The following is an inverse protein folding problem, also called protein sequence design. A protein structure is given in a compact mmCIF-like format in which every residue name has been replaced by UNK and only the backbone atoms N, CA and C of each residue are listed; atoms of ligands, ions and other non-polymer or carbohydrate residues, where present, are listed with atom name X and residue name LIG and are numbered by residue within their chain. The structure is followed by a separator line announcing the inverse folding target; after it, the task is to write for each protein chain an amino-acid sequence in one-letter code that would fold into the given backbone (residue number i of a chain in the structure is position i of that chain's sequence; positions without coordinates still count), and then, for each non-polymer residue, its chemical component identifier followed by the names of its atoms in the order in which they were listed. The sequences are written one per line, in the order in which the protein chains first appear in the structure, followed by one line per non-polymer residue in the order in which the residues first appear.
data_IF_703715686846
#
_entry.id   IF_703715686846
#
_cell.length_a   1.000
_cell.length_b   1.000
_cell.length_c   1.000
_cell.angle_alpha   90.00
_cell.angle_beta   90.00
_cell.angle_gamma   90.00
#
_symmetry.space_group_name_H-M   'P 1'
#
loop_
_entity.id
_entity.type
_entity.pdbx_description
1 polymer ?
#
# COMPACT_ATOMS: atom_id res chain seq x y z
N UNK A 1 -20.41 -4.55 6.84
CA UNK A 1 -18.99 -5.13 6.30
C UNK A 1 -17.95 -4.25 6.19
N UNK A 2 -16.76 -4.41 6.53
CA UNK A 2 -15.63 -3.53 6.17
C UNK A 2 -14.23 -4.38 5.79
N UNK A 3 -14.06 -5.28 4.35
CA UNK A 3 -12.62 -5.88 4.44
C UNK A 3 -11.68 -5.58 4.22
N UNK A 4 -10.70 -5.72 4.28
CA UNK A 4 -9.33 -5.38 4.00
C UNK A 4 -8.31 -6.48 2.89
N UNK A 5 -7.84 -6.11 1.48
CA UNK A 5 -6.94 -6.62 0.75
C UNK A 5 -7.75 -7.68 0.78
N UNK A 6 -6.88 -9.43 0.14
CA UNK A 6 -7.17 -10.40 0.12
C UNK A 6 -7.87 -11.12 1.11
N UNK A 7 -6.93 -11.10 2.20
CA UNK A 7 -7.05 -11.63 3.33
C UNK A 7 -8.69 -11.69 3.71
N UNK A 8 -9.26 -10.30 3.38
CA UNK A 8 -10.49 -10.65 3.83
C UNK A 8 -11.58 -10.76 2.66
N UNK A 9 -10.93 -10.84 1.65
CA UNK A 9 -11.47 -10.62 0.11
C UNK A 9 -12.76 -11.34 -0.25
N UNK A 10 -13.13 -12.27 0.42
CA UNK A 10 -14.20 -13.40 0.40
C UNK A 10 -15.46 -12.97 1.26
N UNK A 11 -15.07 -12.33 2.22
CA UNK A 11 -16.13 -11.89 2.93
C UNK A 11 -17.41 -11.23 2.73
N UNK A 12 -17.01 -10.17 1.71
CA UNK A 12 -18.64 -9.47 0.86
C UNK A 12 -19.17 -10.48 0.18
N UNK A 13 -18.53 -11.59 -0.34
CA UNK A 13 -19.69 -12.62 -1.20
C UNK A 13 -20.38 -13.23 -0.32
N UNK A 14 -19.93 -13.63 0.89
CA UNK A 14 -21.19 -14.92 2.08
C UNK A 14 -22.07 -13.60 2.31
N UNK A 15 -22.18 -12.17 2.65
CA UNK A 15 -23.21 -10.91 2.73
C UNK A 15 -23.60 -10.14 1.66
N UNK A 16 -23.24 -10.68 0.08
CA UNK A 16 -23.92 -10.14 -0.74
C UNK A 16 -25.03 -10.12 -0.74
N UNK A 17 -26.15 -8.91 -0.95
CA UNK A 17 -27.10 -8.46 -0.92
C UNK A 17 -27.67 -8.48 0.18
N UNK A 18 -27.35 -9.07 1.48
CA UNK A 18 -27.85 -9.09 3.18
C UNK A 18 -27.47 -7.84 3.75
N UNK A 19 -25.70 -7.26 3.55
CA UNK A 19 -25.48 -6.38 4.58
C UNK A 19 -24.85 -5.73 3.95
N UNK A 20 -24.98 -4.11 3.79
CA UNK A 20 -23.77 -3.15 3.39
C UNK A 20 -22.29 -3.49 3.28
N UNK A 21 -21.56 -3.92 2.50
CA UNK A 21 -19.79 -3.75 2.38
C UNK A 21 -19.42 -3.18 1.14
N UNK A 22 -17.96 -2.84 2.21
CA UNK A 22 -17.11 -2.66 1.63
C UNK A 22 -15.46 -3.32 1.30
N UNK A 23 -14.69 -3.50 0.30
CA UNK A 23 -13.72 -3.74 0.39
C UNK A 23 -12.35 -2.49 0.32
N UNK A 24 -11.74 -2.23 1.01
CA UNK A 24 -10.05 -1.82 1.08
C UNK A 24 -9.30 -2.26 0.03
N UNK A 25 -8.68 -1.75 -0.78
CA UNK A 25 -7.22 -2.18 -1.29
C UNK A 25 -6.04 -1.78 -0.59
N UNK A 26 -5.51 -2.38 0.05
CA UNK A 26 -3.91 -1.27 0.55
C UNK A 26 -2.83 -1.59 -0.63
N UNK A 27 -3.11 -2.72 -1.09
CA UNK A 27 -1.93 -3.28 -1.96
C UNK A 27 -2.19 -4.40 -2.79
N UNK A 28 -2.93 -4.28 -4.29
CA UNK A 28 -3.20 -4.78 -5.16
C UNK A 28 -2.24 -6.06 -5.86
N UNK A 29 -1.12 -5.91 -5.30
CA UNK A 29 0.22 -6.93 -5.54
C UNK A 29 -0.24 -8.11 -5.21
N UNK A 30 -0.90 -7.75 -4.03
CA UNK A 30 -1.05 -9.55 -3.24
C UNK A 30 -3.00 -9.73 -3.96
N UNK A 31 -3.08 -10.47 -4.41
CA UNK A 31 -4.19 -11.07 -4.90
C UNK A 31 -4.93 -11.92 -4.96
N UNK A 32 -4.01 -12.98 -3.29
CA UNK A 32 -4.77 -13.83 -2.90
C UNK A 32 -5.42 -15.17 -3.49
N UNK A 33 -4.57 -15.71 -4.84
CA UNK A 33 -4.65 -16.49 -6.16
C UNK A 33 -4.39 -17.85 -4.91
N UNK A 34 -5.31 -18.74 -5.32
CA UNK A 34 -5.33 -20.44 -5.17
C UNK A 34 -5.58 -21.47 -6.37
N UNK A 35 -5.46 -22.42 -6.67
CA UNK A 35 -5.89 -23.39 -7.01
C UNK A 35 -7.77 -23.47 -6.90
N UNK A 36 -7.93 -23.83 -7.91
CA UNK A 36 -9.80 -23.75 -8.37
C UNK A 36 -10.29 -25.05 -6.99
N UNK A 37 -9.47 -25.86 -6.98
CA UNK A 37 -10.03 -27.30 -5.60
C UNK A 37 -9.99 -26.54 -4.47
N UNK A 38 -9.20 -25.26 -3.95
CA UNK A 38 -10.18 -24.21 -3.05
C UNK A 38 -10.82 -24.21 -2.35
N UNK A 39 -12.10 -23.97 -3.68
CA UNK A 39 -13.66 -23.87 -3.34
C UNK A 39 -14.00 -24.33 -2.55
N UNK A 40 -13.76 -25.91 -2.46
CA UNK A 40 -14.65 -26.51 -1.89
C UNK A 40 -14.04 -26.41 -0.03
N UNK A 41 -12.85 -26.52 0.29
CA UNK A 41 -12.11 -26.45 1.28
C UNK A 41 -12.69 -24.98 2.01
N UNK A 42 -12.95 -24.03 1.50
CA UNK A 42 -13.27 -22.41 1.82
C UNK A 42 -15.02 -22.28 1.84
N UNK A 43 -15.53 -23.50 1.27
CA UNK A 43 -16.82 -23.57 0.76
C UNK A 43 -17.53 -21.92 0.20
N UNK A 44 -16.55 -21.86 -0.98
CA UNK A 44 -16.95 -21.04 -1.74
C UNK A 44 -18.17 -21.74 -2.38
N UNK A 45 -19.04 -20.38 -2.74
CA UNK A 45 -19.87 -20.69 -3.97
C UNK A 45 -19.49 -21.04 -5.23
N UNK A 46 -19.63 -22.42 -5.67
CA UNK A 46 -19.01 -22.22 -7.03
C UNK A 46 -20.30 -21.68 -8.23
N UNK A 47 -21.28 -21.02 -8.20
CA UNK A 47 -22.08 -19.82 -8.58
C UNK A 47 -21.16 -18.53 -9.43
N UNK A 48 -20.17 -18.53 -8.00
CA UNK A 48 -18.82 -17.29 -8.31
C UNK A 48 -18.21 -17.73 -9.08
N UNK A 49 -17.63 -18.98 -9.54
CA UNK A 49 -16.65 -19.30 -10.32
C UNK A 49 -16.85 -19.02 -11.64
N UNK A 50 -16.37 -17.93 -11.67
CA UNK A 50 -16.82 -17.57 -13.66
C UNK A 50 -16.32 -16.44 -13.25
N UNK A 51 -15.98 -15.61 -15.16
CA UNK A 51 -15.11 -14.32 -14.95
C UNK A 51 -15.61 -13.35 -14.23
N UNK A 52 -16.96 -12.92 -14.40
CA UNK A 52 -17.73 -11.90 -13.75
C UNK A 52 -17.71 -11.84 -12.01
N UNK A 53 -17.24 -13.31 -11.28
CA UNK A 53 -17.02 -13.23 -10.12
C UNK A 53 -15.55 -13.42 -9.86
N UNK A 54 -15.16 -14.92 -8.80
CA UNK A 54 -13.66 -14.81 -8.41
C UNK A 54 -12.84 -15.92 -8.96
N UNK A 55 -13.55 -16.02 -10.03
CA UNK A 55 -12.06 -16.89 -11.55
C UNK A 55 -11.37 -15.87 -11.49
N UNK A 56 -9.72 -16.39 -11.92
CA UNK A 56 -8.71 -15.71 -12.70
C UNK A 56 -8.00 -16.97 -12.75
N UNK A 57 -8.33 -16.44 -14.45
CA UNK A 57 -7.08 -17.52 -15.16
C UNK A 57 -7.03 -19.17 -14.51
N UNK A 58 -8.54 -19.86 -14.19
CA UNK A 58 -8.73 -21.06 -13.74
C UNK A 58 -8.73 -21.12 -12.29
N UNK A 59 -7.67 -20.44 -11.83
CA UNK A 59 -7.71 -19.93 -10.46
C UNK A 59 -8.47 -19.01 -9.37
N UNK A 60 -8.74 -19.22 -8.28
CA UNK A 60 -9.62 -18.17 -7.55
C UNK A 60 -8.56 -16.82 -7.31
N UNK A 61 -9.22 -15.96 -6.83
CA UNK A 61 -8.87 -14.38 -6.71
C UNK A 61 -9.55 -13.91 -5.29
N UNK A 62 -8.88 -13.90 -4.19
CA UNK A 62 -9.74 -13.57 -3.15
C UNK A 62 -10.00 -12.05 -2.91
N UNK A 63 -8.77 -11.22 -3.76
CA UNK A 63 -9.36 -9.91 -4.24
C UNK A 63 -10.31 -9.72 -5.01
N UNK A 64 -9.93 -9.91 -6.31
CA UNK A 64 -11.02 -10.40 -6.80
C UNK A 64 -12.73 -10.54 -6.94
N UNK A 65 -12.73 -11.74 -5.66
CA UNK A 65 -14.45 -11.54 -5.04
C UNK A 65 -14.63 -10.82 -4.41
N UNK A 66 -13.85 -9.95 -3.70
CA UNK A 66 -13.92 -8.76 -2.76
C UNK A 66 -14.35 -7.92 -3.21
N UNK A 67 -13.45 -7.54 -4.41
CA UNK A 67 -13.79 -6.39 -5.64
C UNK A 67 -15.37 -6.37 -6.02
N UNK A 68 -15.53 -7.34 -6.67
CA UNK A 68 -17.01 -7.66 -7.37
C UNK A 68 -18.10 -8.01 -6.56
N UNK A 69 -17.54 -8.48 -5.24
CA UNK A 69 -19.04 -8.58 -4.78
C UNK A 69 -19.44 -7.26 -3.86
N UNK A 70 -18.77 -6.66 -3.23
CA UNK A 70 -18.26 -5.57 -2.12
C UNK A 70 -19.51 -4.49 -3.27
N UNK A 71 -20.40 -3.82 -2.13
CA UNK A 71 -21.36 -2.60 -2.71
C UNK A 71 -19.96 -1.04 -2.91
N UNK A 72 -19.10 -0.93 -2.13
CA UNK A 72 -18.25 0.24 -2.24
C UNK A 72 -16.99 -0.67 -2.43
N UNK A 73 -15.53 0.01 -3.04
CA UNK A 73 -14.07 -0.12 -3.07
C UNK A 73 -13.86 0.77 -3.36
N UNK A 74 -12.49 0.59 -2.18
CA UNK A 74 -12.13 1.70 -1.51
C UNK A 74 -10.80 1.72 -2.15
N UNK A 75 -9.38 2.47 -2.24
CA UNK A 75 -7.89 2.54 -1.63
C UNK A 75 -7.34 3.57 -1.03
N UNK A 76 -6.18 3.49 -1.12
CA UNK A 76 -5.59 4.11 0.12
C UNK A 76 -5.12 5.67 -0.70
N UNK A 77 -5.68 6.12 -1.93
CA UNK A 77 -4.64 7.33 -2.20
C UNK A 77 -5.75 7.87 -3.53
N UNK A 78 -6.27 8.98 -3.59
CA UNK A 78 -6.91 9.23 -4.78
C UNK A 78 -6.29 8.69 -6.32
N UNK A 79 -4.99 9.28 -5.95
CA UNK A 79 -4.22 8.71 -7.49
C UNK A 79 -3.77 7.62 -7.63
N UNK A 80 -3.87 6.90 -6.71
CA UNK A 80 -3.91 5.40 -6.62
C UNK A 80 -5.02 4.66 -7.19
N UNK A 81 -5.76 5.25 -6.87
CA UNK A 81 -7.85 5.14 -7.49
C UNK A 81 -7.63 4.77 -8.88
N UNK A 82 -6.61 5.95 -9.61
CA UNK A 82 -6.87 6.54 -11.20
C UNK A 82 -5.52 5.21 -11.35
N UNK A 83 -4.49 4.75 -10.58
CA UNK A 83 -3.58 4.12 -11.89
C UNK A 83 -3.98 2.43 -11.12
N UNK A 84 -4.83 2.09 -9.97
CA UNK A 84 -5.42 1.41 -10.04
C UNK A 84 -6.29 0.49 -11.80
N UNK A 85 -6.91 1.62 -11.96
CA UNK A 85 -7.57 1.40 -13.29
C UNK A 85 -6.33 1.28 -14.75
N UNK A 86 -5.53 1.50 -14.38
CA UNK A 86 -4.23 0.99 -15.91
C UNK A 86 -3.38 -0.14 -15.87
N UNK A 87 -3.43 -0.39 -17.27
CA UNK A 87 -2.78 -1.97 -16.86
C UNK A 87 -1.42 -2.28 -15.76
N UNK A 88 -0.93 -0.81 -16.57
CA UNK A 88 0.60 -0.64 -15.67
C UNK A 88 0.50 -0.44 -14.04
N UNK A 89 -0.50 -0.47 -13.48
CA UNK A 89 -0.46 -0.59 -11.91
C UNK A 89 -1.82 -1.46 -11.13
N UNK A 90 -2.77 -2.16 -12.21
CA UNK A 90 -4.06 -2.53 -11.77
C UNK A 90 -3.03 -4.27 -11.87
N UNK A 91 -2.16 -4.66 -11.93
CA UNK A 91 -1.82 -5.92 -12.06
C UNK A 91 -2.71 -7.03 -12.39
N UNK A 92 -3.47 -7.13 -14.17
CA UNK A 92 -4.58 -7.51 -14.20
C UNK A 92 -6.13 -7.69 -13.49
N UNK A 93 -6.33 -6.96 -12.89
CA UNK A 93 -7.34 -6.73 -12.39
C UNK A 93 -8.20 -5.13 -12.41
N UNK A 94 -7.27 -4.42 -13.49
CA UNK A 94 -7.65 -3.31 -13.86
C UNK A 94 -9.14 -3.45 -15.14
N UNK A 95 -8.99 -3.99 -15.67
CA UNK A 95 -10.67 -4.30 -16.70
C UNK A 95 -11.71 -4.15 -14.88
N UNK A 96 -11.44 -5.20 -14.06
CA UNK A 96 -12.65 -5.01 -12.73
C UNK A 96 -12.50 -3.97 -12.51
N UNK A 97 -11.55 -3.55 -11.98
CA UNK A 97 -11.34 -2.00 -11.10
C UNK A 97 -12.14 -1.16 -12.12
N UNK A 98 -11.88 -1.13 -13.61
CA UNK A 98 -12.94 -0.18 -14.85
C UNK A 98 -14.38 -0.15 -14.22
N UNK A 99 -14.35 -1.19 -14.40
CA UNK A 99 -16.25 -1.78 -14.12
C UNK A 99 -16.89 -1.46 -12.81
N UNK A 100 -15.75 -0.88 -11.77
CA UNK A 100 -16.50 -1.03 -10.53
C UNK A 100 -16.16 0.77 -10.36
N UNK A 101 -15.71 0.97 -11.25
CA UNK A 101 -15.27 3.03 -11.14
C UNK A 101 -16.50 3.82 -10.36
N UNK A 102 -17.93 3.72 -10.80
CA UNK A 102 -18.49 4.23 -9.61
C UNK A 102 -18.40 4.09 -8.70
N UNK A 103 -18.32 2.97 -7.73
CA UNK A 103 -18.20 2.20 -6.45
C UNK A 103 -16.21 2.69 -5.81
N UNK A 104 -15.81 2.82 -6.81
CA UNK A 104 -14.29 3.28 -6.46
C UNK A 104 -14.08 4.62 -5.78
N UNK A 105 -13.56 4.51 -4.55
CA UNK A 105 -12.93 6.21 -3.85
C UNK A 105 -11.17 5.73 -3.68
N UNK A 106 -10.83 7.08 -3.64
CA UNK A 106 -9.17 6.83 -3.21
C UNK A 106 -9.41 7.58 -1.70
N UNK A 107 -8.84 7.12 -0.70
CA UNK A 107 -9.17 8.01 0.74
C UNK A 107 -7.63 8.24 1.77
N UNK A 108 -7.13 8.69 1.26
CA UNK A 108 -5.99 8.68 2.36
C UNK A 108 -5.59 8.59 3.33
N UNK A 109 -5.00 7.46 3.85
CA UNK A 109 -4.84 7.17 5.62
C UNK A 109 -4.17 8.60 6.21
N UNK A 110 -4.93 8.74 7.34
CA UNK A 110 -4.48 8.99 8.57
C UNK A 110 -3.31 9.30 9.19
N UNK A 111 -3.10 10.43 10.05
CA UNK A 111 -1.38 10.05 10.54
C UNK A 111 -2.03 10.59 12.04
N UNK A 112 -2.01 9.92 13.10
CA UNK A 112 -1.39 10.21 14.54
C UNK A 112 -0.45 11.73 14.59
N UNK A 113 -0.92 12.97 14.87
CA UNK A 113 -0.59 14.43 14.96
C UNK A 113 0.11 14.51 15.95
N UNK A 114 -0.34 14.40 17.35
CA UNK A 114 -0.47 13.45 18.38
C UNK A 114 1.09 12.96 19.25
N UNK A 115 0.85 11.74 18.37
CA UNK A 115 2.47 10.83 18.06
C UNK A 115 3.48 11.23 17.16
N UNK A 116 3.08 11.35 16.28
CA UNK A 116 4.01 12.09 15.01
C UNK A 116 4.46 13.18 15.35
N UNK A 117 4.83 13.93 15.98
CA UNK A 117 5.11 15.41 15.97
C UNK A 117 6.60 15.72 16.78
N UNK A 118 7.34 16.32 15.88
CA UNK A 118 8.69 16.46 16.00
C UNK A 118 8.79 17.54 17.09
N UNK A 119 7.51 18.35 17.44
CA UNK A 119 7.52 19.29 18.38
C UNK A 119 7.74 19.13 19.85
N UNK A 120 7.15 17.67 19.77
CA UNK A 120 7.28 16.84 21.60
C UNK A 120 7.75 15.81 21.43
N UNK A 121 7.79 15.21 20.22
CA UNK A 121 8.84 13.69 20.50
C UNK A 121 10.31 13.74 21.06
N UNK A 122 10.17 12.70 22.24
CA UNK A 122 11.43 12.80 22.99
C UNK A 122 12.22 11.78 22.42
N UNK A 123 12.00 10.79 21.12
CA UNK A 123 12.69 10.34 20.66
C UNK A 123 13.88 10.41 19.81
N UNK A 124 13.63 12.05 19.09
CA UNK A 124 14.45 12.77 18.45
C UNK A 124 15.52 13.71 19.64
N UNK A 125 16.61 13.92 19.04
CA UNK A 125 17.53 14.35 19.46
C UNK A 125 17.38 16.06 19.61
N UNK A 126 16.78 16.73 18.89
CA UNK A 126 16.16 17.89 19.10
C UNK A 126 14.93 17.99 18.50
N UNK A 127 14.09 18.75 19.28
CA UNK A 127 12.73 18.99 18.86
C UNK A 127 12.85 19.86 17.60
N UNK A 128 11.81 20.20 17.23
CA UNK A 128 11.86 21.07 15.76
C UNK A 128 10.69 21.46 15.15
N UNK A 129 10.00 22.56 14.55
CA UNK A 129 8.55 22.71 14.23
C UNK A 129 8.73 22.43 12.57
N UNK A 130 7.43 23.38 12.21
CA UNK A 130 7.45 23.93 10.62
C UNK A 130 7.97 25.59 10.99
N UNK A 131 8.04 25.88 11.73
CA UNK A 131 8.04 27.12 12.02
C UNK A 131 9.49 27.55 12.37
N UNK A 132 10.39 26.57 12.79
CA UNK A 132 12.07 26.42 14.11
C UNK A 132 12.21 25.16 13.01
N UNK A 133 13.10 24.80 12.09
CA UNK A 133 13.69 23.73 11.88
C UNK A 133 15.43 23.51 12.00
N UNK A 134 15.72 24.53 13.42
CA UNK A 134 16.84 24.33 14.30
C UNK A 134 17.06 23.07 14.58
N UNK A 135 16.52 22.40 15.17
CA UNK A 135 16.63 20.96 15.59
C UNK A 135 17.01 20.11 14.76
N UNK A 136 16.11 20.31 13.10
CA UNK A 136 17.23 19.18 12.12
C UNK A 136 18.33 19.28 12.39
N UNK A 137 19.27 20.32 12.25
CA UNK A 137 21.15 20.02 12.07
C UNK A 137 21.74 19.34 13.59
N UNK A 138 20.61 19.40 14.63
CA UNK A 138 21.10 18.34 15.69
C UNK A 138 20.31 17.08 15.19
N UNK A 139 19.42 16.78 15.26
CA UNK A 139 18.96 15.48 14.62
C UNK A 139 20.29 14.72 13.39
N UNK A 140 20.01 15.55 12.65
CA UNK A 140 21.13 14.99 11.13
C UNK A 140 22.51 14.61 12.24
N UNK A 141 23.24 15.60 12.98
CA UNK A 141 24.42 15.36 13.57
C UNK A 141 24.32 14.21 14.79
N UNK A 142 23.49 14.27 15.25
CA UNK A 142 23.60 13.04 15.96
C UNK A 142 23.38 11.12 14.97
N UNK A 143 22.09 10.88 13.86
CA UNK A 143 22.18 10.03 12.91
C UNK A 143 23.68 9.97 12.38
N UNK A 144 24.69 11.28 12.41
CA UNK A 144 25.77 10.86 11.41
C UNK A 144 26.61 10.50 12.28
N UNK A 145 27.14 10.51 13.76
CA UNK A 145 27.51 10.09 14.60
C UNK A 145 26.86 8.49 14.99
N UNK A 146 25.75 8.40 15.07
CA UNK A 146 25.47 7.22 15.55
C UNK A 146 25.80 6.32 14.36
N UNK A 147 25.91 6.44 12.53
CA UNK A 147 25.69 5.81 12.30
C UNK A 147 27.38 5.37 11.66
N UNK A 148 28.39 6.47 12.34
CA UNK A 148 29.75 6.89 11.75
C UNK A 148 29.78 7.42 10.76
N UNK A 149 29.04 8.82 9.73
CA UNK A 149 29.36 9.25 8.79
C UNK A 149 30.14 10.49 8.71
N UNK A 150 30.54 10.88 7.73
CA UNK A 150 31.16 12.37 7.80
C UNK A 150 30.17 13.30 8.39
N UNK A 151 30.90 13.85 9.41
CA UNK A 151 30.44 15.20 9.62
C UNK A 151 30.10 16.53 9.02
N UNK A 152 31.13 16.83 8.07
CA UNK A 152 31.35 17.50 6.95
C UNK A 152 30.81 17.02 5.66
N UNK A 153 29.87 15.98 5.33
CA UNK A 153 29.79 15.26 4.36
C UNK A 153 28.28 16.65 3.59
N UNK A 154 27.85 15.97 2.64
CA UNK A 154 26.84 16.26 1.53
C UNK A 154 25.46 16.38 2.34
N UNK A 155 23.97 16.31 1.37
CA UNK A 155 23.18 15.84 2.12
C UNK A 155 22.59 14.66 2.89
N UNK A 156 22.37 14.49 4.04
CA UNK A 156 22.18 13.19 4.75
C UNK A 156 21.12 12.66 3.97
N UNK A 157 21.33 11.27 3.26
CA UNK A 157 19.70 10.42 2.90
C UNK A 157 19.71 9.64 3.97
N UNK A 158 18.37 9.41 4.23
CA UNK A 158 18.02 7.93 4.41
C UNK A 158 17.02 6.97 3.52
N UNK A 159 16.96 5.90 4.01
CA UNK A 159 15.95 5.03 3.70
C UNK A 159 15.51 3.91 4.98
N UNK A 160 13.93 4.59 5.17
CA UNK A 160 13.66 3.61 6.11
C UNK A 160 12.51 2.55 5.33
N UNK A 161 12.21 1.19 4.88
CA UNK A 161 11.53 0.89 3.77
C UNK A 161 11.77 -0.93 4.28
N UNK A 162 10.41 -1.67 3.99
CA UNK A 162 10.74 -2.65 3.46
C UNK A 162 12.12 -3.37 2.64
N UNK A 163 12.64 -4.50 2.70
CA UNK A 163 13.44 -4.67 1.17
C UNK A 163 13.09 -5.03 0.15
N UNK A 164 11.84 -4.37 -0.47
CA UNK A 164 11.41 -5.09 -1.37
C UNK A 164 11.76 -4.45 -2.84
N UNK A 165 11.21 -5.33 -3.93
CA UNK A 165 11.80 -4.17 -5.59
C UNK A 165 10.70 -3.29 -5.14
N UNK A 166 9.03 -3.61 -5.03
CA UNK A 166 8.45 -2.07 -4.48
C UNK A 166 8.95 -0.83 -4.02
N UNK A 167 9.52 -0.85 -3.48
CA UNK A 167 10.40 0.34 -2.75
C UNK A 167 11.60 0.89 -3.58
N UNK A 168 11.93 0.31 -4.91
CA UNK A 168 12.80 0.92 -5.46
C UNK A 168 14.00 1.02 -5.01
N UNK A 169 14.70 0.13 -4.39
CA UNK A 169 16.30 -0.10 -4.09
C UNK A 169 16.91 -1.13 -4.55
N UNK A 170 16.77 -1.36 -5.99
CA UNK A 170 17.39 -1.16 -7.13
C UNK A 170 17.84 -0.17 -7.91
N UNK A 171 17.01 1.04 -8.05
CA UNK A 171 16.54 2.51 -8.58
C UNK A 171 17.99 2.69 -7.77
N UNK A 172 17.76 2.94 -5.81
CA UNK A 172 18.62 3.75 -5.17
C UNK A 172 19.77 3.19 -5.63
N UNK A 173 19.88 1.72 -5.70
CA UNK A 173 21.24 1.29 -5.65
C UNK A 173 22.40 1.69 -6.88
N UNK A 174 21.33 1.62 -8.07
CA UNK A 174 21.83 2.16 -8.95
C UNK A 174 22.23 3.86 -9.49
N UNK A 175 21.42 4.34 -8.52
CA UNK A 175 22.11 5.65 -8.10
C UNK A 175 22.86 5.99 -7.60
N UNK A 176 23.38 5.41 -6.61
CA UNK A 176 23.89 5.51 -4.92
C UNK A 176 25.52 6.16 -5.78
N UNK A 177 26.44 5.24 -6.68
CA UNK A 177 27.38 5.65 -6.64
C UNK A 177 27.51 7.28 -7.58
N UNK A 178 26.69 7.67 -8.11
CA UNK A 178 26.73 9.50 -8.81
C UNK A 178 26.15 9.95 -7.57
N UNK A 179 25.47 9.76 -6.74
CA UNK A 179 25.00 10.59 -5.75
C UNK A 179 26.13 10.65 -5.09
N UNK A 180 26.61 10.15 -4.20
CA UNK A 180 28.32 10.02 -3.55
C UNK A 180 29.22 10.74 -4.01
N UNK A 181 29.26 10.38 -5.58
CA UNK A 181 30.57 11.63 -5.99
C UNK A 181 29.54 13.12 -6.51
N UNK A 182 28.83 12.98 -6.09
CA UNK A 182 27.73 14.54 -6.31
C UNK A 182 28.38 14.82 -4.61
N UNK A 183 28.84 14.58 -3.85
CA UNK A 183 29.03 14.30 -2.40
C UNK A 183 27.56 14.53 -1.69
N UNK A 184 27.06 13.50 -1.68
CA UNK A 184 26.00 12.80 -1.18
C UNK A 184 25.90 11.68 0.17
#
# INVERSE_FOLDING_TARGET
LHAHDWQAGFAPIWVHGAVPSAITIHNIAFQGIAPAAAIEELRLPHSWFNPGGFEYWGQISALKAGLVAADAVTTVSPTYAQELTTPAFGFGLEGVIRGRAGALSGILNGVDTAVWNPATDPLIAANYSADDLAGKAVDAAALREEFGLDRDGGPLCIVVSRLTRQKGLDLLLAALPALIAGGG
#
